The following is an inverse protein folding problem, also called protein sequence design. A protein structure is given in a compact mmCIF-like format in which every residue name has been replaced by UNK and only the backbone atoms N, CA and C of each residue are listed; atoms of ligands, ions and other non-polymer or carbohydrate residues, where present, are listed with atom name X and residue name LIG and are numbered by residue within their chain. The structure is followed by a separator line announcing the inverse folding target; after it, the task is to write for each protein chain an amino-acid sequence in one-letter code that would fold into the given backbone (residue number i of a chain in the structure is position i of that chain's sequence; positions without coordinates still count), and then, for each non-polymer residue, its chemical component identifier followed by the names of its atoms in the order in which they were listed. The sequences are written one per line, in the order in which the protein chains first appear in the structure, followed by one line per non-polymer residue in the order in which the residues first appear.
data_IF_106579051850
#
_entry.id   IF_106579051850
#
_cell.length_a   1.000
_cell.length_b   1.000
_cell.length_c   1.000
_cell.angle_alpha   90.00
_cell.angle_beta   90.00
_cell.angle_gamma   90.00
#
_symmetry.space_group_name_H-M   'P 1'
#
loop_
_entity.id
_entity.type
_entity.pdbx_description
1 polymer ?
#
# COMPACT_ATOMS: atom_id res chain seq x y z
N UNK A 1 15.50 23.00 15.76
CA UNK A 1 14.87 22.02 16.55
C UNK A 1 15.20 20.43 15.81
N UNK A 2 15.57 19.30 16.34
CA UNK A 2 16.40 18.77 16.09
C UNK A 2 15.30 17.32 16.37
N UNK A 3 15.16 16.49 15.91
CA UNK A 3 14.34 15.36 15.87
C UNK A 3 14.65 13.98 15.71
N UNK A 4 14.26 12.79 16.37
CA UNK A 4 14.59 11.27 16.09
C UNK A 4 14.10 10.65 15.24
N UNK A 5 14.35 10.55 13.91
CA UNK A 5 13.98 9.45 12.65
C UNK A 5 13.49 7.72 13.74
N UNK A 6 13.24 7.18 13.36
CA UNK A 6 12.61 5.76 13.87
C UNK A 6 14.12 5.17 13.16
N UNK A 7 14.85 5.26 12.31
CA UNK A 7 16.51 4.88 12.61
C UNK A 7 17.57 5.28 13.11
N UNK A 8 17.31 5.97 14.47
CA UNK A 8 18.02 6.88 15.30
C UNK A 8 19.07 7.90 15.34
N UNK A 9 18.55 8.10 13.44
CA UNK A 9 18.98 9.66 13.10
C UNK A 9 18.54 10.97 13.51
N UNK A 10 19.71 11.82 14.08
CA UNK A 10 19.24 12.71 14.09
C UNK A 10 18.99 13.93 13.24
N UNK A 11 17.86 14.27 12.92
CA UNK A 11 17.77 15.47 12.20
C UNK A 11 16.58 17.04 12.13
N UNK A 12 17.46 18.18 11.42
CA UNK A 12 16.62 19.19 11.78
C UNK A 12 15.08 18.72 11.77
N UNK A 13 14.30 19.48 12.70
CA UNK A 13 12.90 19.44 12.04
C UNK A 13 11.86 20.18 11.05
N UNK A 14 11.40 19.52 10.09
CA UNK A 14 10.99 19.77 8.50
C UNK A 14 9.55 20.06 8.72
N UNK A 15 8.96 21.54 9.17
CA UNK A 15 7.32 21.67 9.61
C UNK A 15 6.74 22.09 7.99
N UNK A 16 6.84 22.31 7.07
CA UNK A 16 6.86 21.46 5.83
C UNK A 16 6.18 20.45 5.14
N UNK A 17 7.26 19.03 5.47
CA UNK A 17 6.87 18.13 5.74
C UNK A 17 5.60 17.30 6.27
N UNK A 18 5.58 18.24 7.34
CA UNK A 18 4.19 17.76 8.27
C UNK A 18 3.03 18.13 7.78
N UNK A 19 3.45 19.56 7.30
CA UNK A 19 1.75 20.43 6.42
C UNK A 19 1.69 19.72 5.25
N UNK A 20 2.44 18.91 4.48
CA UNK A 20 2.12 18.73 3.30
C UNK A 20 1.28 17.34 3.65
N UNK A 21 2.22 16.35 4.49
CA UNK A 21 1.59 14.94 5.02
C UNK A 21 -0.05 15.10 5.63
N UNK A 22 -0.21 16.37 6.45
CA UNK A 22 -1.91 16.71 7.00
C UNK A 22 -2.65 16.83 5.63
N UNK A 23 -1.83 17.97 4.57
CA UNK A 23 -2.72 18.25 3.89
C UNK A 23 -3.11 16.79 2.49
N UNK A 24 -2.07 15.79 2.53
CA UNK A 24 -2.23 15.08 2.18
C UNK A 24 -3.38 13.44 2.63
N UNK A 25 -3.71 13.99 3.72
CA UNK A 25 -4.91 13.24 4.25
C UNK A 25 -6.34 13.97 4.10
N UNK A 26 -6.55 15.00 3.52
CA UNK A 26 -7.34 15.88 3.16
C UNK A 26 -7.91 16.88 4.54
N UNK A 27 -7.43 16.96 5.14
CA UNK A 27 -7.60 18.13 6.32
C UNK A 27 -7.58 19.38 5.65
N UNK A 28 -8.80 20.17 5.91
CA UNK A 28 -8.79 21.83 5.69
C UNK A 28 -7.86 22.20 5.87
N UNK A 29 -7.75 23.40 5.83
CA UNK A 29 -6.18 24.45 5.54
C UNK A 29 -7.04 25.29 7.24
N UNK A 30 -7.24 25.29 8.09
CA UNK A 30 -7.81 25.77 9.45
C UNK A 30 -7.68 24.55 10.60
N UNK A 31 -8.03 23.54 9.65
CA UNK A 31 -7.56 22.07 10.51
C UNK A 31 -6.01 21.85 10.84
N UNK A 32 -5.40 21.98 9.52
CA UNK A 32 -3.38 22.15 9.25
C UNK A 32 -3.28 23.27 10.32
N UNK A 33 -3.67 24.09 10.19
CA UNK A 33 -3.16 25.21 10.95
C UNK A 33 -2.99 25.42 12.48
N UNK A 34 -4.31 24.92 12.75
CA UNK A 34 -4.72 24.58 14.04
C UNK A 34 -3.94 23.52 15.07
N UNK A 35 -3.42 22.32 13.74
CA UNK A 35 -2.90 20.99 14.34
C UNK A 35 -1.01 21.12 14.04
N UNK A 36 -0.79 22.58 13.62
CA UNK A 36 0.53 22.67 13.17
C UNK A 36 1.25 23.44 14.57
N UNK A 37 -0.03 24.29 14.87
CA UNK A 37 0.05 25.13 16.07
C UNK A 37 0.06 24.05 17.61
N UNK A 38 -0.87 23.34 17.38
CA UNK A 38 -1.03 22.27 18.88
C UNK A 38 0.43 21.38 19.18
N UNK A 39 0.41 20.89 17.91
CA UNK A 39 1.98 20.17 17.79
C UNK A 39 3.23 20.75 18.45
N UNK A 40 3.61 22.07 17.95
CA UNK A 40 4.47 22.61 17.49
C UNK A 40 4.47 23.16 19.52
N UNK A 41 3.55 23.03 19.85
CA UNK A 41 3.63 23.69 21.40
C UNK A 41 4.12 22.81 22.42
N UNK A 42 3.95 21.50 21.54
CA UNK A 42 4.05 20.05 22.51
C UNK A 42 5.54 19.43 22.10
N UNK A 43 6.29 20.07 21.27
CA UNK A 43 7.28 20.03 21.10
C UNK A 43 8.38 20.17 21.87
N UNK A 44 9.87 19.58 21.48
CA UNK A 44 11.15 19.86 22.78
C UNK A 44 12.26 18.67 21.83
N UNK A 45 13.44 19.11 22.04
CA UNK A 45 14.63 18.70 21.31
C UNK A 45 14.82 17.71 21.78
N UNK A 46 14.73 16.93 20.73
CA UNK A 46 15.36 15.00 20.28
C UNK A 46 13.64 14.46 20.59
N UNK A 47 12.62 14.92 20.52
CA UNK A 47 11.21 14.54 19.91
C UNK A 47 12.01 13.17 19.16
N UNK A 48 10.68 12.27 19.13
CA UNK A 48 11.12 10.87 17.84
C UNK A 48 9.64 11.84 16.84
N UNK A 49 10.33 11.63 15.55
CA UNK A 49 9.30 11.25 14.57
C UNK A 49 8.01 10.81 14.57
N UNK A 50 8.14 9.43 15.32
CA UNK A 50 7.31 8.48 15.69
C UNK A 50 5.84 9.11 16.48
N UNK A 51 6.19 10.07 17.97
CA UNK A 51 5.56 11.16 18.75
C UNK A 51 4.77 12.14 17.89
N UNK A 52 5.33 12.63 16.91
CA UNK A 52 4.63 14.01 16.63
C UNK A 52 3.90 13.19 15.34
N UNK A 53 4.00 12.08 14.63
CA UNK A 53 3.29 11.31 14.21
C UNK A 53 1.97 10.97 14.96
N UNK A 54 2.26 10.56 16.15
CA UNK A 54 0.79 9.82 16.85
C UNK A 54 0.19 11.20 17.43
N UNK A 55 0.76 12.82 17.66
CA UNK A 55 -0.21 13.86 18.07
C UNK A 55 -0.48 14.08 16.62
N UNK A 56 -0.49 14.03 15.53
CA UNK A 56 -1.05 14.48 14.08
C UNK A 56 -2.58 13.61 13.93
N UNK A 57 -1.74 12.26 14.20
CA UNK A 57 -3.33 11.19 14.01
C UNK A 57 -4.04 11.79 15.34
N UNK A 58 -3.79 11.69 16.45
CA UNK A 58 -4.86 12.21 17.58
C UNK A 58 -5.75 13.17 17.14
N UNK A 59 -5.31 14.25 16.73
CA UNK A 59 -5.65 15.64 16.46
C UNK A 59 -6.43 15.54 15.30
N UNK A 60 -6.32 14.71 13.77
CA UNK A 60 -6.89 14.50 13.05
C UNK A 60 -8.65 13.32 13.21
N UNK A 61 -8.36 12.42 14.09
CA UNK A 61 -8.99 11.32 14.58
C UNK A 61 -10.22 12.27 15.15
N UNK A 62 -9.89 13.54 16.00
CA UNK A 62 -11.11 14.22 17.17
C UNK A 62 -11.56 14.61 15.53
N UNK A 63 -10.83 15.54 14.51
CA UNK A 63 -11.86 16.22 13.62
C UNK A 63 -12.76 14.92 12.69
N UNK A 64 -11.86 13.99 12.01
CA UNK A 64 -12.55 12.98 11.29
C UNK A 64 -11.86 11.40 11.45
N UNK A 65 -13.12 10.67 11.30
CA UNK A 65 -11.67 9.32 11.12
C UNK A 65 -11.44 8.78 10.06
N UNK A 66 -12.01 9.64 9.06
CA UNK A 66 -11.56 9.51 7.33
C UNK A 66 -10.26 9.92 7.37
N UNK A 67 -10.16 11.50 7.88
CA UNK A 67 -8.82 12.11 8.03
C UNK A 67 -7.57 11.06 8.66
N UNK A 68 -7.84 10.49 9.49
CA UNK A 68 -7.27 9.28 10.68
C UNK A 68 -6.53 8.48 9.76
N UNK A 69 -7.59 7.94 9.24
CA UNK A 69 -8.04 6.52 8.45
C UNK A 69 -6.57 6.78 6.75
N UNK A 70 -6.50 8.01 6.31
CA UNK A 70 -5.71 8.98 4.96
C UNK A 70 -4.32 8.93 5.69
N UNK A 71 -4.41 9.76 6.86
CA UNK A 71 -2.63 9.94 7.17
C UNK A 71 -2.76 8.54 7.70
N UNK A 72 -2.71 7.52 7.85
CA UNK A 72 -2.62 5.96 8.80
C UNK A 72 -2.30 4.92 7.38
N UNK A 73 -2.03 5.64 6.24
CA UNK A 73 -2.29 4.45 4.86
C UNK A 73 -1.03 4.47 4.96
N UNK A 74 0.18 4.29 5.11
CA UNK A 74 1.55 3.60 5.16
C UNK A 74 1.41 2.55 5.93
N UNK A 75 1.21 3.03 7.47
CA UNK A 75 0.75 2.03 8.35
C UNK A 75 0.00 0.75 8.21
N UNK A 76 -0.78 1.24 7.37
CA UNK A 76 -2.24 0.41 7.13
C UNK A 76 -1.94 -0.59 6.19
N UNK A 77 -1.05 -0.57 5.09
CA UNK A 77 -0.14 -1.02 4.25
C UNK A 77 1.02 -2.13 4.73
N UNK A 78 1.79 -2.00 5.88
CA UNK A 78 2.14 -2.70 6.37
C UNK A 78 1.37 -4.16 7.75
N UNK A 79 0.41 -3.66 7.77
CA UNK A 79 -0.94 -4.79 8.10
C UNK A 79 -1.48 -5.43 7.32
N UNK A 80 -1.09 -5.40 5.98
CA UNK A 80 -1.16 -6.88 5.18
C UNK A 80 -0.25 -7.45 5.13
N UNK A 81 0.46 -7.98 6.22
CA UNK A 81 1.05 -9.22 6.34
C UNK A 81 0.63 -10.05 7.57
N UNK A 82 1.61 -11.07 7.51
CA UNK A 82 2.61 -11.32 7.47
C UNK A 82 3.90 -11.60 6.50
N UNK A 83 2.77 -12.55 5.94
CA UNK A 83 3.40 -13.24 4.56
C UNK A 83 3.16 -12.59 3.45
N UNK A 84 2.88 -11.57 3.22
CA UNK A 84 2.64 -11.04 1.75
C UNK A 84 1.54 -11.00 1.20
N UNK A 85 0.80 -12.22 1.74
CA UNK A 85 -0.51 -12.74 0.55
C UNK A 85 -1.67 -11.42 0.66
N UNK A 86 -2.09 -10.85 1.59
CA UNK A 86 -2.93 -9.87 1.44
C UNK A 86 -2.56 -8.62 0.79
N UNK A 87 -1.00 -8.17 0.91
CA UNK A 87 -0.11 -7.58 -0.32
C UNK A 87 -0.36 -7.37 -1.40
N UNK A 88 -0.47 -8.65 -1.98
CA UNK A 88 -0.53 -9.80 -3.45
C UNK A 88 -2.00 -9.55 -3.73
N UNK A 89 -2.84 -9.51 -3.33
CA UNK A 89 -4.39 -9.67 -3.40
C UNK A 89 -4.40 -8.01 -3.45
N UNK A 90 -3.98 -7.11 -2.62
CA UNK A 90 -4.43 -5.71 -2.48
C UNK A 90 -3.94 -5.27 -3.52
N UNK A 91 -2.35 -5.79 -4.29
CA UNK A 91 -1.74 -4.82 -5.71
C UNK A 91 -2.21 -5.49 -6.76
N UNK A 92 -3.06 -6.56 -6.73
CA UNK A 92 -4.12 -7.55 -8.16
C UNK A 92 -5.09 -6.56 -8.08
N UNK A 93 -5.74 -6.07 -6.86
CA UNK A 93 -7.23 -4.99 -6.90
C UNK A 93 -6.49 -3.47 -7.88
N UNK A 94 -5.74 -3.48 -6.74
CA UNK A 94 -5.39 -1.93 -8.03
C UNK A 94 -5.17 -2.00 -9.37
N UNK A 95 -4.28 -3.05 -9.85
CA UNK A 95 -4.19 -3.69 -11.43
C UNK A 95 -5.52 -3.31 -11.55
N UNK A 96 -6.45 -4.51 -11.18
CA UNK A 96 -8.00 -4.61 -11.63
C UNK A 96 -8.85 -3.43 -11.74
N UNK A 97 -8.67 -2.14 -11.01
CA UNK A 97 -9.45 -0.88 -11.22
C UNK A 97 -8.86 -0.31 -12.39
N UNK A 98 -7.16 -0.75 -12.75
CA UNK A 98 -6.93 0.04 -14.18
C UNK A 98 -7.32 -0.57 -15.02
N UNK A 99 -7.76 -1.65 -15.01
CA UNK A 99 -8.62 -2.27 -16.34
C UNK A 99 -8.03 -3.28 -16.40
N UNK A 100 -6.96 -3.90 -15.95
CA UNK A 100 -6.21 -4.69 -16.32
C UNK A 100 -7.06 -6.43 -15.78
N UNK A 101 -6.96 -7.30 -16.64
CA UNK A 101 -7.12 -8.69 -15.99
C UNK A 101 -6.22 -9.20 -15.23
N UNK A 102 -6.30 -9.81 -14.23
CA UNK A 102 -5.51 -10.12 -12.72
C UNK A 102 -5.69 -11.65 -12.61
N UNK A 103 -4.67 -12.23 -12.26
CA UNK A 103 -4.80 -13.97 -12.09
C UNK A 103 -3.31 -13.74 -10.70
N UNK A 104 -3.52 -14.39 -9.68
CA UNK A 104 -2.87 -14.32 -8.85
C UNK A 104 -2.35 -15.65 -7.96
N UNK A 105 -1.32 -16.05 -7.66
CA UNK A 105 -0.86 -17.47 -7.01
C UNK A 105 -0.92 -18.51 -8.24
N UNK A 106 0.11 -18.48 -9.57
CA UNK A 106 0.07 -19.29 -10.05
C UNK A 106 1.45 -19.66 -10.49
N UNK A 107 1.55 -21.72 -10.81
CA UNK A 107 2.89 -21.65 -10.97
C UNK A 107 3.37 -22.10 -12.17
N UNK A 108 4.77 -21.32 -12.72
CA UNK A 108 4.75 -21.44 -14.21
C UNK A 108 5.99 -22.07 -14.40
N UNK A 109 5.29 -23.56 -15.61
CA UNK A 109 6.64 -23.91 -15.82
C UNK A 109 7.97 -22.72 -16.85
N UNK A 110 9.22 -22.46 -16.00
CA UNK A 110 10.18 -21.68 -17.02
C UNK A 110 10.80 -22.76 -17.96
N UNK A 111 11.53 -22.51 -18.90
CA UNK A 111 12.41 -23.19 -19.56
C UNK A 111 13.89 -23.96 -18.65
N UNK A 112 14.21 -23.93 -17.37
CA UNK A 112 15.10 -24.68 -16.42
C UNK A 112 13.54 -25.32 -15.50
N UNK A 113 13.31 -24.54 -14.67
CA UNK A 113 12.53 -24.95 -13.78
C UNK A 113 11.17 -24.30 -13.64
N UNK A 114 9.90 -24.87 -12.21
CA UNK A 114 9.31 -23.94 -12.36
C UNK A 114 9.13 -22.96 -11.28
N UNK A 115 8.11 -21.77 -11.69
CA UNK A 115 7.99 -20.64 -10.72
C UNK A 115 7.16 -20.34 -10.79
N UNK A 116 6.86 -19.83 -9.00
CA UNK A 116 5.67 -19.30 -8.38
C UNK A 116 5.40 -17.78 -8.75
N UNK A 117 4.38 -17.07 -9.47
CA UNK A 117 4.25 -15.66 -9.81
C UNK A 117 3.34 -14.98 -8.83
N UNK A 118 3.37 -14.61 -8.35
CA UNK A 118 2.65 -13.69 -7.56
C UNK A 118 1.25 -13.46 -7.56
N UNK A 119 1.24 -12.44 -8.91
CA UNK A 119 0.18 -11.46 -9.89
C UNK A 119 0.81 -11.73 -11.22
N UNK A 120 -0.18 -12.14 -12.04
CA UNK A 120 -0.16 -11.99 -13.79
C UNK A 120 -1.05 -11.49 -14.31
N UNK A 121 -0.86 -10.26 -15.33
CA UNK A 121 -1.25 -8.85 -15.73
C UNK A 121 -1.87 -9.17 -16.97
N UNK A 122 -2.91 -9.22 -17.88
CA UNK A 122 -3.49 -8.68 -18.97
C UNK A 122 -4.14 -7.31 -19.18
N UNK A 123 -3.50 -6.71 -20.55
CA UNK A 123 -4.32 -5.30 -20.65
C UNK A 123 -3.97 -5.59 -21.84
N UNK A 124 -5.03 -5.40 -23.17
CA UNK A 124 -4.92 -5.95 -24.49
C UNK A 124 -3.76 -7.05 -24.67
N UNK A 125 -2.84 -6.88 -25.61
CA UNK A 125 -1.89 -7.70 -25.98
C UNK A 125 -0.64 -8.18 -24.86
N UNK A 126 -0.39 -7.36 -23.73
CA UNK A 126 0.18 -6.84 -23.21
C UNK A 126 0.13 -8.10 -21.89
N UNK A 127 1.04 -9.02 -21.35
CA UNK A 127 1.09 -9.75 -19.91
C UNK A 127 2.52 -9.11 -19.24
N UNK A 128 1.99 -8.93 -18.41
CA UNK A 128 2.94 -9.31 -17.26
C UNK A 128 3.42 -9.59 -16.08
N UNK A 129 3.90 -9.86 -16.02
CA UNK A 129 4.71 -10.80 -14.23
C UNK A 129 4.70 -9.97 -13.21
N UNK A 130 4.05 -10.03 -12.22
CA UNK A 130 4.62 -9.47 -11.04
C UNK A 130 4.99 -10.11 -10.04
N UNK A 131 5.90 -9.62 -9.36
CA UNK A 131 6.43 -9.93 -7.86
C UNK A 131 6.71 -8.91 -6.67
N UNK A 132 6.00 -9.49 -5.79
CA UNK A 132 5.78 -8.37 -4.74
C UNK A 132 6.54 -9.21 -3.59
N UNK A 133 7.35 -7.75 -3.06
CA UNK A 133 8.53 -7.61 -2.13
C UNK A 133 7.55 -7.11 -0.53
N UNK A 134 6.97 -7.42 0.17
CA UNK A 134 6.13 -7.54 1.27
C UNK A 134 7.66 -7.30 2.40
N UNK A 135 7.11 -6.26 3.02
CA UNK A 135 8.19 -5.68 4.42
C UNK A 135 6.93 -5.27 5.55
N UNK A 136 7.18 -5.84 6.74
CA UNK A 136 6.41 -5.68 7.63
C UNK A 136 7.07 -4.41 8.33
N UNK A 137 8.16 -3.76 8.38
CA UNK A 137 8.97 -3.05 9.02
C UNK A 137 8.89 -1.49 7.90
N UNK A 138 9.25 -0.47 8.35
CA UNK A 138 8.77 0.85 7.41
C UNK A 138 10.61 0.86 6.87
N UNK A 139 11.50 0.45 7.58
CA UNK A 139 13.02 0.49 7.42
C UNK A 139 13.48 -0.38 6.57
N UNK A 140 13.18 -1.59 6.19
CA UNK A 140 13.34 -2.50 5.21
C UNK A 140 13.26 -1.85 3.70
N UNK A 141 14.26 -2.27 2.85
CA UNK A 141 14.38 -1.73 0.91
C UNK A 141 15.07 -2.96 0.50
N UNK A 142 14.42 -2.65 -0.78
CA UNK A 142 14.59 -3.98 -1.61
C UNK A 142 16.11 -3.49 -2.49
N UNK A 143 16.98 -4.27 -2.14
CA UNK A 143 18.09 -4.24 -2.76
C UNK A 143 18.24 -4.32 -4.06
N UNK A 144 19.31 -4.05 -4.88
CA UNK A 144 19.84 -4.69 -6.08
C UNK A 144 19.54 -6.22 -6.32
N UNK A 145 19.83 -6.89 -5.54
CA UNK A 145 19.63 -8.28 -5.55
C UNK A 145 18.22 -8.68 -5.78
N UNK A 146 17.65 -8.25 -5.46
CA UNK A 146 15.81 -8.25 -5.78
C UNK A 146 16.00 -8.51 -7.14
N UNK A 147 15.86 -7.16 -7.95
CA UNK A 147 15.71 -6.98 -9.66
C UNK A 147 16.25 -8.32 -10.32
N UNK A 148 17.77 -8.13 -9.63
CA UNK A 148 18.66 -9.47 -10.05
C UNK A 148 18.21 -10.66 -10.27
N UNK A 149 17.96 -11.12 -9.33
CA UNK A 149 16.94 -12.40 -9.37
C UNK A 149 15.67 -12.80 -9.98
N UNK A 150 14.87 -11.84 -9.84
CA UNK A 150 13.51 -11.67 -10.58
C UNK A 150 13.98 -11.42 -11.95
N UNK A 151 14.82 -10.66 -12.29
CA UNK A 151 15.30 -10.69 -14.13
C UNK A 151 15.73 -12.03 -14.36
N UNK A 152 16.41 -12.95 -13.29
CA UNK A 152 16.62 -14.33 -13.84
C UNK A 152 15.28 -14.93 -13.86
N UNK A 153 14.32 -14.90 -13.04
CA UNK A 153 13.00 -15.89 -13.20
C UNK A 153 12.71 -15.22 -14.64
N UNK A 154 12.48 -14.22 -14.54
CA UNK A 154 11.43 -13.26 -15.70
C UNK A 154 12.14 -14.16 -17.13
N UNK A 155 13.44 -13.95 -17.35
CA UNK A 155 14.07 -14.44 -18.23
C UNK A 155 13.86 -15.89 -18.85
N UNK A 156 13.69 -16.83 -17.43
CA UNK A 156 13.65 -18.30 -17.75
C UNK A 156 11.99 -18.55 -18.06
N UNK A 157 11.18 -17.57 -17.40
CA UNK A 157 9.52 -17.77 -18.07
C UNK A 157 9.23 -17.23 -19.46
N UNK A 158 9.95 -15.89 -19.58
CA UNK A 158 9.15 -15.68 -21.21
C UNK A 158 9.53 -16.21 -22.12
N UNK A 159 10.57 -17.07 -22.49
CA UNK A 159 11.22 -17.96 -23.62
C UNK A 159 10.17 -19.11 -23.99
N UNK A 160 8.89 -19.28 -22.91
CA UNK A 160 7.86 -20.23 -23.33
C UNK A 160 6.80 -20.22 -23.07
N UNK A 161 5.77 -20.30 -23.87
CA UNK A 161 4.10 -20.03 -23.89
C UNK A 161 3.60 -20.78 -22.74
N UNK A 162 2.24 -19.99 -22.49
CA UNK A 162 2.32 -20.75 -21.00
C UNK A 162 0.42 -20.09 -21.19
N UNK A 163 -0.36 -20.67 -20.43
CA UNK A 163 -1.80 -20.77 -20.50
C UNK A 163 -2.18 -19.92 -19.74
N UNK A 164 -2.30 -18.63 -19.57
CA UNK A 164 -2.43 -17.72 -18.46
C UNK A 164 -4.15 -17.58 -18.42
N UNK A 165 -4.22 -16.46 -19.24
CA UNK A 165 -5.45 -16.21 -19.41
C UNK A 165 -6.34 -16.56 -20.82
N UNK A 166 -5.63 -16.97 -21.86
CA UNK A 166 -6.06 -17.89 -22.85
C UNK A 166 -4.77 -18.89 -23.40
N UNK A 167 -5.31 -20.09 -24.42
CA UNK A 167 -3.94 -20.81 -24.78
C UNK A 167 -2.61 -20.18 -25.12
N UNK A 168 -1.58 -20.37 -24.51
CA UNK A 168 -0.33 -20.22 -25.82
C UNK A 168 0.19 -18.49 -25.67
N UNK A 169 0.18 -18.22 -24.45
CA UNK A 169 0.53 -16.73 -23.96
C UNK A 169 1.95 -16.59 -24.00
N UNK A 170 3.22 -15.31 -24.13
CA UNK A 170 3.91 -15.13 -23.78
C UNK A 170 4.50 -13.70 -22.78
N UNK A 171 4.89 -14.02 -21.99
CA UNK A 171 4.96 -13.00 -20.69
C UNK A 171 6.22 -12.08 -21.56
N UNK A 172 5.92 -10.30 -21.76
CA UNK A 172 6.22 -9.73 -22.39
C UNK A 172 7.18 -8.56 -20.90
N UNK A 173 6.40 -8.69 -20.09
CA UNK A 173 6.66 -7.61 -19.41
C UNK A 173 6.90 -7.95 -17.98
N UNK A 174 7.85 -7.08 -17.05
CA UNK A 174 7.89 -7.76 -15.40
C UNK A 174 7.75 -6.85 -14.63
N UNK A 175 7.21 -6.76 -13.46
CA UNK A 175 7.18 -5.75 -12.88
C UNK A 175 7.23 -6.07 -11.32
N UNK A 176 8.02 -5.14 -10.43
CA UNK A 176 8.30 -5.49 -8.84
C UNK A 176 7.87 -4.58 -8.17
N UNK A 177 7.04 -5.16 -7.18
CA UNK A 177 6.05 -4.10 -6.30
C UNK A 177 6.71 -4.24 -5.10
N UNK A 178 7.22 -2.98 -4.06
CA UNK A 178 7.20 -3.24 -2.55
C UNK A 178 6.26 -2.13 -1.89
N UNK A 179 5.82 -2.11 -0.80
CA UNK A 179 4.83 -1.90 0.45
C UNK A 179 5.87 -0.49 0.48
N UNK A 180 7.35 -1.03 0.71
CA UNK A 180 8.47 0.13 1.25
C UNK A 180 8.95 1.04 -0.11
N UNK A 181 10.17 0.59 0.18
CA UNK A 181 11.13 1.71 -1.16
C UNK A 181 12.45 0.41 -1.85
N UNK A 182 13.03 1.12 -2.93
CA UNK A 182 14.50 0.35 -3.54
C UNK A 182 14.87 1.18 -2.86
N UNK A 183 16.40 0.81 -3.31
CA UNK A 183 17.81 1.45 -2.94
C UNK A 183 17.86 2.12 -4.79
N UNK A 184 18.90 2.75 -4.17
CA UNK A 184 19.02 3.61 -5.77
C UNK A 184 19.90 2.12 -6.80
N UNK A 185 20.25 1.29 -6.53
CA UNK A 185 21.14 0.66 -7.48
C UNK A 185 20.08 -0.21 -7.72
N UNK A 186 18.99 -0.40 -6.96
CA UNK A 186 17.37 -1.49 -7.49
C UNK A 186 17.05 -0.30 -8.33
N UNK A 187 16.81 0.57 -8.23
CA UNK A 187 16.64 1.22 -9.25
C UNK A 187 17.00 1.40 -10.73
N UNK A 188 18.21 1.64 -10.51
CA UNK A 188 19.21 1.75 -11.96
C UNK A 188 19.23 0.88 -12.73
N UNK A 189 19.09 -0.38 -11.91
CA UNK A 189 19.62 -1.50 -12.65
C UNK A 189 18.12 -2.30 -13.09
N UNK A 190 16.93 -2.19 -12.21
CA UNK A 190 15.76 -2.49 -13.06
C UNK A 190 15.53 -1.45 -13.91
N UNK A 191 15.79 -0.20 -14.12
CA UNK A 191 15.74 0.65 -15.65
C UNK A 191 16.50 0.26 -16.56
N UNK A 192 17.99 -0.34 -16.18
CA UNK A 192 18.82 -0.46 -17.03
C UNK A 192 18.43 -1.65 -17.80
N UNK A 193 17.68 -2.57 -17.26
CA UNK A 193 17.03 -4.34 -16.99
C UNK A 193 15.78 -4.23 -18.11
N UNK A 194 14.91 -3.09 -18.37
CA UNK A 194 13.79 -2.63 -18.22
C UNK A 194 12.41 -3.61 -17.41
N UNK A 195 12.79 -3.86 -16.11
CA UNK A 195 12.46 -4.27 -15.06
C UNK A 195 11.35 -2.88 -14.77
N UNK A 196 10.12 -3.08 -14.70
CA UNK A 196 9.20 -1.62 -14.03
C UNK A 196 9.42 -1.79 -12.54
N UNK A 197 9.48 -0.70 -11.88
CA UNK A 197 9.61 -0.65 -10.50
C UNK A 197 8.23 0.08 -9.76
N UNK A 198 7.73 -0.25 -8.85
CA UNK A 198 6.63 0.30 -8.25
C UNK A 198 6.79 -0.28 -6.70
N UNK A 199 6.72 1.15 -5.98
CA UNK A 199 6.88 1.22 -4.57
C UNK A 199 6.21 2.36 -3.77
N UNK A 200 5.79 2.27 -2.43
CA UNK A 200 5.27 3.79 -1.59
C UNK A 200 5.63 4.70 -2.23
N UNK A 201 6.91 5.12 -3.04
CA UNK A 201 7.15 6.60 -3.06
C UNK A 201 7.59 6.44 -4.91
N UNK A 202 7.17 5.53 -5.81
CA UNK A 202 8.38 5.62 -6.91
C UNK A 202 7.31 4.43 -7.79
N UNK A 203 7.52 4.70 -9.27
CA UNK A 203 8.13 6.24 -9.75
C UNK A 203 7.15 7.15 -9.12
N UNK A 204 7.82 8.32 -9.06
CA UNK A 204 7.46 10.13 -8.57
C UNK A 204 5.76 10.03 -8.48
N UNK A 205 5.41 9.77 -9.64
CA UNK A 205 4.08 10.55 -9.90
C UNK A 205 2.80 9.40 -10.08
N UNK A 206 3.46 7.90 -10.32
CA UNK A 206 2.52 6.74 -10.38
C UNK A 206 2.62 5.86 -9.52
N UNK A 207 3.06 6.34 -8.31
CA UNK A 207 3.47 5.42 -6.74
C UNK A 207 2.58 4.52 -6.62
N UNK A 208 2.55 3.70 -5.64
CA UNK A 208 1.24 3.09 -4.78
C UNK A 208 0.34 3.80 -4.09
N UNK A 209 1.24 5.00 -2.94
CA UNK A 209 0.22 6.12 -2.58
C UNK A 209 -1.05 6.49 -3.54
N UNK A 210 -0.41 7.03 -4.67
CA UNK A 210 -1.35 7.86 -6.05
C UNK A 210 -1.87 7.15 -6.37
N UNK A 211 -1.99 5.84 -6.88
CA UNK A 211 -2.64 4.78 -7.78
C UNK A 211 -3.70 4.53 -6.23
N UNK A 212 -3.33 4.70 -4.87
CA UNK A 212 -4.65 4.57 -4.18
C UNK A 212 -5.61 5.77 -3.73
N UNK A 213 -4.82 7.14 -4.06
CA UNK A 213 -5.48 8.09 -3.44
C UNK A 213 -6.33 8.27 -4.88
N UNK A 214 -6.17 8.46 -6.22
CA UNK A 214 -7.17 8.34 -7.22
C UNK A 214 -7.89 7.74 -8.02
N UNK A 215 -8.20 7.08 -6.98
CA UNK A 215 -9.76 5.24 -6.90
C UNK A 215 -10.02 5.55 -5.97
N UNK A 216 -9.45 5.95 -4.55
CA UNK A 216 -10.07 5.88 -3.35
C UNK A 216 -10.15 4.00 -3.00
N UNK A 217 -8.83 3.25 -3.39
CA UNK A 217 -8.59 1.97 -3.39
C UNK A 217 -8.13 1.27 -2.36
N UNK A 218 -8.72 2.52 -0.99
CA UNK A 218 -8.40 1.78 0.67
C UNK A 218 -8.03 0.94 1.12
N UNK A 219 -6.88 0.13 1.77
CA UNK A 219 -7.18 -0.96 2.26
C UNK A 219 -8.23 -1.05 3.32
N UNK A 220 -8.37 -2.09 4.17
CA UNK A 220 -9.74 -2.14 5.37
C UNK A 220 -8.55 -1.90 6.61
N UNK A 221 -7.40 -2.10 6.47
CA UNK A 221 -6.68 -1.93 7.67
C UNK A 221 -6.03 -0.39 7.93
N UNK A 222 -6.70 0.70 6.80
CA UNK A 222 -6.87 1.79 7.31
C UNK A 222 -7.87 2.60 8.29
N UNK A 223 -9.13 1.47 8.27
CA UNK A 223 -9.93 1.59 9.25
C UNK A 223 -9.70 1.95 10.26
N UNK A 224 -9.76 3.38 11.37
CA UNK A 224 -9.61 3.08 12.69
C UNK A 224 -10.31 2.83 13.52
N UNK A 225 -11.61 2.73 13.12
CA UNK A 225 -13.34 2.11 14.07
C UNK A 225 -13.16 0.63 14.00
N UNK A 226 -11.90 -0.32 13.54
CA UNK A 226 -12.29 -2.32 13.54
C UNK A 226 -10.60 -1.95 14.24
N UNK A 227 -10.81 -2.75 15.04
CA UNK A 227 -9.37 -3.65 15.80
C UNK A 227 -8.49 -4.38 14.85
N UNK A 228 -7.69 -4.51 15.09
CA UNK A 228 -6.53 -5.38 14.46
C UNK A 228 -7.02 -7.00 14.23
N UNK A 229 -7.60 -7.46 15.22
CA UNK A 229 -8.59 -9.15 15.29
C UNK A 229 -9.67 -8.46 13.94
N UNK A 230 -10.46 -7.57 14.01
CA UNK A 230 -11.76 -7.23 12.93
C UNK A 230 -11.05 -7.23 11.62
N UNK A 231 -9.80 -6.85 11.64
CA UNK A 231 -9.13 -6.39 10.02
C UNK A 231 -8.69 -7.71 9.36
N UNK A 232 -8.23 -8.40 10.65
CA UNK A 232 -7.54 -9.38 10.43
C UNK A 232 -8.74 -10.64 9.73
N UNK A 233 -9.69 -10.93 10.48
CA UNK A 233 -11.26 -11.86 10.40
C UNK A 233 -11.91 -11.42 8.68
N UNK A 234 -11.79 -9.68 8.93
CA UNK A 234 -12.44 -9.34 7.06
C UNK A 234 -11.27 -9.73 5.91
N UNK A 235 -10.37 -9.95 6.55
CA UNK A 235 -9.04 -9.83 5.16
C UNK A 235 -9.00 -11.36 4.79
N UNK A 236 -9.94 -12.40 5.97
CA UNK A 236 -9.94 -13.73 5.66
C UNK A 236 -11.04 -14.11 4.70
N UNK A 237 -11.79 -12.80 4.94
CA UNK A 237 -13.29 -13.21 4.55
C UNK A 237 -13.18 -11.95 2.70
N UNK A 238 -12.14 -12.03 2.09
CA UNK A 238 -11.31 -11.45 1.25
C UNK A 238 -12.23 -10.00 1.16
N UNK A 239 -12.22 -9.49 2.12
CA UNK A 239 -12.90 -8.23 2.21
C UNK A 239 -11.55 -7.20 2.34
N UNK A 240 -10.59 -6.44 1.27
CA UNK A 240 -9.47 -6.19 0.60
C UNK A 240 -9.73 -4.58 0.92
N UNK A 241 -10.82 -4.32 0.31
CA UNK A 241 -10.84 -2.82 -0.13
C UNK A 241 -11.81 -2.19 1.16
N UNK A 242 -12.14 -1.06 1.12
CA UNK A 242 -12.84 -0.11 2.39
C UNK A 242 -14.25 0.08 1.20
N UNK A 243 -14.02 0.00 -0.02
CA UNK A 243 -15.25 -0.25 -0.86
C UNK A 243 -15.95 -1.33 -0.97
N UNK A 244 -15.59 -2.69 -0.55
CA UNK A 244 -15.81 -4.04 -0.47
C UNK A 244 -16.76 -3.82 0.58
N UNK A 245 -16.56 -3.00 1.33
CA UNK A 245 -17.29 -3.10 3.14
C UNK A 245 -18.68 -2.35 3.09
N UNK A 246 -18.71 -1.38 1.48
CA UNK A 246 -19.51 -0.47 1.22
C UNK A 246 -20.60 -0.85 0.53
N UNK A 247 -20.08 -1.91 -0.13
CA UNK A 247 -20.66 -2.53 -1.47
C UNK A 247 -21.43 -3.94 -0.66
N UNK A 248 -20.68 -4.50 0.22
CA UNK A 248 -21.00 -5.68 1.01
C UNK A 248 -21.11 -5.38 2.57
N UNK A 249 -21.94 -4.92 3.02
CA UNK A 249 -21.73 -4.57 4.71
C UNK A 249 -21.89 -6.17 5.44
N UNK A 250 -22.76 -6.91 4.99
CA UNK A 250 -22.87 -8.06 5.88
C UNK A 250 -22.13 -8.88 6.37
N UNK A 251 -20.78 -8.45 5.63
CA UNK A 251 -19.60 -9.00 6.07
C UNK A 251 -18.91 -8.58 7.66
N UNK A 252 -19.40 -6.92 7.75
CA UNK A 252 -19.17 -6.96 9.15
C UNK A 252 -20.09 -7.39 10.39
N UNK A 253 -21.14 -8.09 9.64
CA UNK A 253 -22.18 -8.66 10.81
C UNK A 253 -21.58 -10.06 11.01
N UNK A 254 -20.91 -10.64 9.67
CA UNK A 254 -20.35 -11.92 9.92
C UNK A 254 -19.26 -12.10 11.26
N UNK A 255 -18.70 -10.97 11.20
CA UNK A 255 -17.48 -11.19 12.24
C UNK A 255 -17.58 -10.44 13.74
N UNK A 256 -19.07 -10.47 13.93
CA UNK A 256 -20.16 -10.08 15.32
C UNK A 256 -19.53 -8.99 15.74
N UNK A 257 -19.85 -8.00 14.56
CA UNK A 257 -19.98 -6.75 15.38
C UNK A 257 -21.27 -5.62 15.46
N UNK A 258 -21.93 -5.01 16.36
CA UNK A 258 -23.30 -4.95 16.57
C UNK A 258 -23.72 -3.51 15.42
N UNK A 259 -24.86 -3.58 15.17
CA UNK A 259 -25.17 -2.56 14.16
C UNK A 259 -24.76 -1.15 14.63
N UNK A 260 -24.80 -0.48 15.68
CA UNK A 260 -23.73 0.51 16.31
C UNK A 260 -22.83 0.58 15.68
N UNK A 261 -21.89 -0.66 15.93
CA UNK A 261 -20.58 -0.15 15.56
C UNK A 261 -20.35 -0.61 13.44
N UNK A 262 -21.18 -1.43 12.75
CA UNK A 262 -21.24 -1.76 11.66
C UNK A 262 -21.67 -0.18 10.85
N UNK A 263 -22.48 0.06 11.76
CA UNK A 263 -22.78 2.21 11.59
C UNK A 263 -21.12 3.07 11.23
N UNK A 264 -20.91 3.01 12.39
CA UNK A 264 -19.84 3.50 12.87
C UNK A 264 -18.32 3.53 11.48
N UNK A 265 -18.20 2.06 11.48
CA UNK A 265 -17.22 1.45 10.23
C UNK A 265 -17.75 2.19 8.84
N UNK A 266 -18.75 1.91 8.67
CA UNK A 266 -19.62 2.49 7.22
C UNK A 266 -19.62 4.06 7.11
N UNK A 267 -20.39 4.64 8.08
CA UNK A 267 -19.48 5.78 8.18
C UNK A 267 -18.13 6.76 8.20
N UNK A 268 -17.18 5.97 8.75
CA UNK A 268 -15.51 6.19 8.31
C UNK A 268 -15.14 5.43 7.17
N UNK A 269 -15.83 4.14 6.61
CA UNK A 269 -15.12 4.08 5.17
C UNK A 269 -16.08 4.68 4.13
N UNK A 270 -17.41 5.96 4.00
CA UNK A 270 -17.89 6.59 3.69
C UNK A 270 -17.06 7.72 3.53
N UNK A 271 -16.70 8.38 4.67
CA UNK A 271 -15.44 9.67 4.21
C UNK A 271 -14.13 9.40 3.75
N UNK A 272 -13.56 8.07 4.03
CA UNK A 272 -12.24 7.98 3.30
C UNK A 272 -12.45 8.11 1.81
N UNK A 273 -13.85 7.25 1.25
CA UNK A 273 -13.88 7.24 -0.28
C UNK A 273 -14.49 8.66 -1.10
N UNK A 274 -15.16 9.66 -0.02
CA UNK A 274 -15.48 10.46 -0.78
C UNK A 274 -15.22 11.82 -0.69
N UNK A 275 -13.90 11.91 0.07
CA UNK A 275 -12.68 13.06 0.26
C UNK A 275 -11.78 12.90 -1.08
N UNK A 276 -12.31 12.73 -2.03
CA UNK A 276 -11.38 12.49 -3.72
C UNK A 276 -12.03 13.88 -4.33
#
# INVERSE_FOLDING_TARGET
MKVIKHSGHIVPFDIEKLKLSLQKSGAAPDLIKESLAQIQNQMYEGITTKQIYKMAFAILKKASNGHAARYNLRSALQMLGPAGFFFEKFISRLYAAEGFKTRTNLILQGKCVSHEVDIMLKKENIISMIECKFHSSREGSSDVKVPMYILSRFNDLKVKKHTIFSNSETINSCIIVTNNRFTKDAEIFANCSGINLLSWDYPKDNNIKSKIDKRALYPITCLTTLSMVEKEKLLILDQILVKDLINDSYSLNKIGLSENRVRNVLKEASQICKLI
#
